data_IF_719456749993
#
_entry.id   IF_719456749993
#
_cell.length_a   1.000
_cell.length_b   1.000
_cell.length_c   1.000
_cell.angle_alpha   90.00
_cell.angle_beta   90.00
_cell.angle_gamma   90.00
#
_symmetry.space_group_name_H-M   'P 1'
#
loop_
_entity.id
_entity.type
_entity.pdbx_description
1 polymer ?
#
# COMPACT_ATOMS: atom_id res chain seq x y z
N UNK A 1 -17.05 -23.24 28.34
CA UNK A 1 -16.87 -23.18 29.61
C UNK A 1 -16.52 -22.04 30.38
N UNK A 2 -16.25 -21.37 31.31
CA UNK A 2 -16.34 -19.87 32.18
C UNK A 2 -15.24 -20.42 32.90
N UNK A 3 -14.30 -19.74 33.37
CA UNK A 3 -14.35 -18.50 34.90
C UNK A 3 -13.20 -17.67 34.27
N UNK A 4 -13.31 -16.16 33.71
CA UNK A 4 -13.53 -14.68 35.16
C UNK A 4 -12.22 -14.58 35.42
N UNK A 5 -11.45 -13.55 35.42
CA UNK A 5 -11.09 -12.60 36.51
C UNK A 5 -9.79 -12.75 36.75
N UNK A 6 -8.54 -11.77 36.38
CA UNK A 6 -7.43 -11.61 36.75
C UNK A 6 -6.42 -11.22 35.34
N UNK A 7 -6.31 -9.69 34.88
CA UNK A 7 -6.55 -8.76 35.49
C UNK A 7 -7.30 -7.24 34.50
N UNK A 8 -7.82 -6.96 35.27
CA UNK A 8 -8.89 -5.82 34.73
C UNK A 8 -7.95 -4.10 34.98
N UNK A 9 -8.27 -3.57 33.50
CA UNK A 9 -8.35 -1.93 33.92
C UNK A 9 -6.93 -1.35 34.34
N UNK A 10 -6.13 -1.17 33.73
CA UNK A 10 -5.53 -0.09 33.78
C UNK A 10 -4.42 0.38 32.47
N UNK A 11 -4.92 1.54 31.76
CA UNK A 11 -4.62 1.92 30.63
C UNK A 11 -4.81 3.30 29.98
N UNK A 12 -5.98 3.66 30.61
CA UNK A 12 -7.12 4.74 30.18
C UNK A 12 -7.59 5.40 31.26
N UNK A 13 -6.74 5.47 32.25
CA UNK A 13 -7.14 6.35 33.41
C UNK A 13 -6.09 7.06 34.09
N UNK A 14 -4.97 6.97 33.93
CA UNK A 14 -3.33 7.44 34.02
C UNK A 14 -3.36 9.03 33.43
N UNK A 15 -4.19 10.03 32.79
CA UNK A 15 -3.58 11.29 32.45
C UNK A 15 -4.35 12.14 32.86
N UNK A 16 -4.79 12.08 33.93
CA UNK A 16 -5.43 13.13 34.97
C UNK A 16 -5.37 12.73 36.27
N UNK A 17 -4.07 13.00 36.62
CA UNK A 17 -3.38 13.96 37.88
C UNK A 17 -2.26 13.66 38.14
N UNK A 18 -1.42 14.79 37.88
CA UNK A 18 -0.44 14.92 38.93
C UNK A 18 1.14 14.34 38.67
N UNK A 19 1.97 15.25 37.80
CA UNK A 19 2.95 16.12 38.60
C UNK A 19 3.28 15.72 40.01
N UNK A 20 4.08 14.78 39.97
CA UNK A 20 5.02 14.71 40.91
C UNK A 20 6.03 13.00 40.83
N UNK A 21 7.64 13.44 41.20
CA UNK A 21 8.54 12.54 41.25
C UNK A 21 8.80 11.41 39.97
N UNK A 22 9.61 12.20 39.13
CA UNK A 22 11.00 11.55 38.85
C UNK A 22 11.72 10.55 39.40
N UNK A 23 11.90 9.34 38.59
CA UNK A 23 12.72 7.80 38.48
C UNK A 23 11.19 6.90 39.11
N UNK A 24 10.88 6.32 37.50
CA UNK A 24 10.89 4.82 37.63
C UNK A 24 10.61 4.82 36.44
N UNK A 25 10.66 5.56 35.02
CA UNK A 25 9.91 5.18 33.93
C UNK A 25 10.87 4.40 33.07
N UNK A 26 11.98 4.50 33.33
CA UNK A 26 13.01 3.50 32.61
C UNK A 26 12.98 2.16 32.99
N UNK A 27 11.93 1.11 32.90
CA UNK A 27 12.17 -0.24 33.08
C UNK A 27 11.31 -0.92 32.21
N UNK A 28 10.39 -0.39 31.65
CA UNK A 28 9.00 -1.07 30.55
C UNK A 28 9.52 -0.69 29.52
N UNK A 29 10.40 0.51 28.93
CA UNK A 29 10.64 1.17 27.49
C UNK A 29 12.19 0.63 26.88
N UNK A 30 12.48 -0.21 28.09
CA UNK A 30 14.13 -0.94 27.76
C UNK A 30 14.42 -2.47 27.52
N UNK A 31 13.24 -2.87 26.98
CA UNK A 31 13.17 -4.25 25.58
C UNK A 31 13.28 -4.27 24.71
N UNK A 32 13.85 -3.16 23.80
CA UNK A 32 14.33 -3.18 22.45
C UNK A 32 15.94 -2.81 22.66
N UNK A 33 16.91 -3.69 22.73
CA UNK A 33 18.60 -2.91 22.32
C UNK A 33 18.36 -2.42 21.07
N UNK A 34 17.47 -2.39 20.58
CA UNK A 34 17.14 -1.83 19.03
C UNK A 34 16.92 -0.30 18.78
N UNK A 35 15.67 -0.01 19.86
CA UNK A 35 14.97 1.26 19.73
C UNK A 35 15.72 2.63 20.67
N UNK A 36 16.69 1.76 21.54
CA UNK A 36 17.50 2.68 22.19
C UNK A 36 18.89 2.73 21.49
N UNK A 37 19.61 2.44 20.79
CA UNK A 37 20.32 2.30 19.77
C UNK A 37 19.76 3.28 18.52
N UNK A 38 18.64 3.23 18.01
CA UNK A 38 17.91 3.72 17.08
C UNK A 38 18.23 5.40 17.26
N UNK A 39 17.19 5.70 18.40
CA UNK A 39 17.43 7.43 18.84
C UNK A 39 19.17 8.03 19.41
N UNK A 40 19.83 6.90 19.22
CA UNK A 40 21.33 7.65 19.77
C UNK A 40 22.47 7.81 18.74
N UNK A 41 21.66 7.59 17.32
CA UNK A 41 22.77 7.40 15.91
C UNK A 41 22.81 9.26 15.95
N UNK A 42 23.74 9.56 15.85
CA UNK A 42 24.33 11.21 15.64
C UNK A 42 24.20 11.17 14.31
N UNK A 43 23.60 12.48 13.70
CA UNK A 43 23.79 12.87 11.77
C UNK A 43 25.62 13.21 12.00
N UNK A 44 26.09 11.75 11.95
CA UNK A 44 27.48 11.72 11.17
C UNK A 44 27.33 11.32 9.66
N UNK A 45 27.55 11.85 8.42
CA UNK A 45 27.53 11.62 7.13
C UNK A 45 27.40 10.33 6.42
N UNK A 46 26.97 9.93 5.51
CA UNK A 46 26.31 8.84 5.04
C UNK A 46 27.89 7.66 4.74
N UNK A 47 27.75 7.40 5.67
CA UNK A 47 28.72 5.74 5.48
C UNK A 47 28.14 5.13 4.77
N UNK A 48 29.34 4.55 3.36
CA UNK A 48 29.35 3.64 2.34
C UNK A 48 29.68 2.47 2.86
N UNK A 49 29.40 1.71 4.20
CA UNK A 49 29.91 0.61 4.63
C UNK A 49 28.89 -0.12 5.33
N UNK A 50 27.84 0.54 5.58
CA UNK A 50 26.23 -0.10 5.92
C UNK A 50 25.51 -1.03 5.10
N UNK A 51 25.25 -2.09 5.13
CA UNK A 51 24.02 -3.06 4.70
C UNK A 51 22.91 -2.46 4.16
N UNK A 52 22.84 -2.82 3.22
CA UNK A 52 21.54 -2.16 1.92
C UNK A 52 20.15 -3.50 2.28
N UNK A 53 19.35 -3.50 2.99
CA UNK A 53 18.16 -3.75 3.26
C UNK A 53 16.77 -3.45 2.06
N UNK A 54 15.42 -4.41 2.05
CA UNK A 54 14.91 -4.08 1.26
C UNK A 54 13.55 -5.14 1.86
N UNK A 55 11.94 -4.35 1.63
CA UNK A 55 11.22 -4.83 1.74
C UNK A 55 10.24 -4.70 0.98
N UNK A 56 9.72 -5.35 -0.07
CA UNK A 56 8.94 -5.48 -1.16
C UNK A 56 7.73 -6.00 -0.92
N UNK A 57 6.33 -5.41 -0.81
CA UNK A 57 4.91 -6.11 -0.89
C UNK A 57 4.01 -5.33 -1.63
N UNK A 58 3.89 -6.84 -2.36
CA UNK A 58 2.64 -6.60 -2.88
C UNK A 58 1.30 -6.70 -2.17
N UNK A 59 0.20 -5.89 -1.87
CA UNK A 59 -0.62 -6.69 -0.92
C UNK A 59 -2.39 -7.31 -1.76
N UNK A 60 -2.16 -7.43 -2.48
CA UNK A 60 -3.16 -8.14 -3.76
C UNK A 60 -2.77 -9.52 -4.04
N UNK A 61 -3.88 -10.24 -4.48
CA UNK A 61 -3.61 -11.35 -5.60
C UNK A 61 -5.11 -11.11 -6.61
N UNK A 62 -4.24 -11.95 -7.83
CA UNK A 62 -5.57 -12.69 -8.48
C UNK A 62 -4.98 -11.85 -9.55
N UNK A 63 -5.51 -12.40 -11.16
CA UNK A 63 -5.14 -12.05 -12.39
C UNK A 63 -5.38 -10.28 -12.38
N UNK A 64 -6.41 -10.27 -12.16
CA UNK A 64 -7.11 -8.53 -12.48
C UNK A 64 -6.23 -7.87 -11.33
N UNK A 65 -5.65 -8.18 -10.39
CA UNK A 65 -4.16 -7.35 -9.59
C UNK A 65 -2.90 -7.75 -10.20
N UNK A 66 -2.94 -8.08 -11.33
CA UNK A 66 -1.40 -8.47 -12.26
C UNK A 66 0.03 -7.49 -12.12
N UNK A 67 -0.56 -6.34 -12.17
CA UNK A 67 0.54 -4.98 -12.03
C UNK A 67 0.67 -4.80 -10.67
N UNK A 68 0.37 -5.23 -9.33
CA UNK A 68 0.93 -5.38 -8.00
C UNK A 68 1.91 -6.05 -7.94
N UNK A 69 2.16 -7.44 -8.59
CA UNK A 69 2.80 -8.57 -8.16
C UNK A 69 3.74 -8.00 -9.39
N UNK A 70 3.72 -7.61 -10.34
CA UNK A 70 4.71 -7.07 -11.78
C UNK A 70 5.35 -6.04 -10.85
N UNK A 71 5.21 -5.14 -10.42
CA UNK A 71 5.68 -3.84 -9.80
C UNK A 71 6.48 -4.26 -8.59
N UNK A 72 6.19 -5.36 -8.03
CA UNK A 72 7.28 -5.75 -6.53
C UNK A 72 8.04 -6.72 -7.66
N UNK A 73 7.99 -7.53 -8.54
CA UNK A 73 8.83 -7.97 -9.38
C UNK A 73 10.09 -7.43 -9.89
N UNK A 74 9.61 -6.20 -10.46
CA UNK A 74 10.26 -5.17 -11.24
C UNK A 74 10.94 -4.08 -10.46
N UNK A 75 10.67 -3.93 -9.06
CA UNK A 75 11.43 -3.32 -7.96
C UNK A 75 12.43 -4.16 -7.45
N UNK A 76 12.18 -5.82 -7.67
CA UNK A 76 13.75 -6.14 -7.41
C UNK A 76 14.84 -6.83 -8.25
N UNK A 77 14.33 -7.14 -9.69
CA UNK A 77 15.39 -6.87 -10.59
C UNK A 77 16.23 -5.68 -10.37
N UNK A 78 15.33 -4.38 -10.20
CA UNK A 78 16.60 -2.88 -10.02
C UNK A 78 17.39 -3.48 -8.72
N UNK A 79 16.75 -3.75 -7.55
CA UNK A 79 17.83 -4.12 -6.21
C UNK A 79 18.69 -4.50 -6.92
N UNK A 80 18.50 -6.11 -7.55
CA UNK A 80 19.90 -7.40 -8.10
C UNK A 80 20.93 -6.56 -8.78
N UNK A 81 20.18 -6.43 -10.11
CA UNK A 81 21.21 -5.56 -10.92
C UNK A 81 21.80 -4.62 -10.31
N UNK A 82 21.66 -3.84 -9.14
CA UNK A 82 22.47 -2.67 -8.24
C UNK A 82 23.23 -3.30 -7.45
N UNK A 83 23.11 -4.99 -7.60
CA UNK A 83 24.42 -5.04 -6.31
C UNK A 83 23.67 -5.66 -4.99
N UNK A 84 22.41 -5.90 -4.55
CA UNK A 84 21.72 -6.25 -3.46
C UNK A 84 21.76 -7.74 -3.92
N UNK A 85 21.87 -8.05 -2.40
CA UNK A 85 21.81 -9.76 -2.05
C UNK A 85 20.43 -9.98 -1.61
N UNK A 86 20.24 -11.37 -2.25
CA UNK A 86 18.51 -11.84 -2.45
C UNK A 86 18.75 -12.14 -0.02
N UNK A 87 19.60 -12.65 0.28
CA UNK A 87 19.95 -12.49 1.92
C UNK A 87 19.31 -11.17 2.42
N UNK A 88 19.07 -10.42 2.05
CA UNK A 88 18.70 -8.44 2.16
C UNK A 88 17.51 -8.09 1.48
N UNK A 89 16.78 -8.77 0.90
CA UNK A 89 15.42 -8.64 -0.12
C UNK A 89 14.51 -9.51 0.20
N UNK A 90 13.88 -9.00 1.42
CA UNK A 90 12.62 -9.70 1.70
C UNK A 90 11.47 -9.52 0.96
N UNK A 91 10.93 -10.60 0.12
CA UNK A 91 9.45 -9.86 -0.85
C UNK A 91 8.20 -10.65 -0.29
N UNK A 92 7.69 -10.18 -0.30
CA UNK A 92 5.77 -10.49 0.31
C UNK A 92 5.14 -10.17 -1.47
N UNK A 93 4.98 -11.14 -1.84
CA UNK A 93 3.72 -11.58 -2.79
C UNK A 93 2.96 -12.63 -2.85
N UNK A 94 1.58 -12.68 -3.15
CA UNK A 94 1.28 -13.91 -3.24
C UNK A 94 1.28 -15.00 -3.73
N UNK A 95 2.04 -14.44 -5.08
CA UNK A 95 2.56 -15.65 -6.05
C UNK A 95 1.59 -16.23 -6.53
N UNK A 96 0.47 -16.10 -7.17
CA UNK A 96 -0.37 -16.28 -8.02
C UNK A 96 -0.34 -15.74 -9.46
N UNK A 97 0.77 -15.13 -9.96
CA UNK A 97 0.53 -14.71 -11.37
C UNK A 97 0.86 -15.58 -11.76
N UNK A 98 2.07 -15.54 -11.98
CA UNK A 98 3.38 -16.14 -13.08
C UNK A 98 2.69 -17.56 -13.54
N UNK A 99 1.83 -18.32 -12.33
CA UNK A 99 1.48 -19.67 -13.26
C UNK A 99 -0.36 -19.53 -13.16
N UNK A 100 -0.63 -18.76 -13.44
CA UNK A 100 -2.25 -18.68 -13.73
C UNK A 100 -2.67 -19.06 -15.05
N UNK A 101 -3.45 -19.96 -14.78
CA UNK A 101 -4.26 -20.45 -16.36
C UNK A 101 -4.60 -19.56 -16.79
N UNK A 102 -4.39 -17.71 -16.52
CA UNK A 102 -5.50 -16.79 -17.48
C UNK A 102 -3.80 -15.99 -17.75
N UNK A 103 -2.87 -16.92 -17.78
CA UNK A 103 -1.43 -16.01 -17.93
C UNK A 103 -0.88 -16.66 -19.31
N UNK A 104 -0.93 -16.03 -20.42
CA UNK A 104 -0.80 -16.03 -22.05
C UNK A 104 0.63 -16.86 -21.86
N UNK A 105 1.85 -16.45 -21.11
CA UNK A 105 3.22 -16.71 -20.95
C UNK A 105 3.43 -17.47 -19.49
N UNK A 106 3.11 -18.93 -18.85
CA UNK A 106 3.14 -19.30 -17.77
C UNK A 106 5.18 -19.37 -17.48
N UNK A 107 5.08 -19.03 -16.16
CA UNK A 107 5.88 -18.50 -15.63
C UNK A 107 6.90 -17.51 -15.90
N UNK A 108 6.28 -16.52 -16.41
CA UNK A 108 6.99 -15.12 -16.69
C UNK A 108 6.01 -13.87 -16.23
N UNK A 109 6.30 -12.82 -15.77
CA UNK A 109 5.65 -11.90 -15.42
C UNK A 109 6.18 -10.00 -16.50
N UNK A 110 5.79 -9.62 -16.80
CA UNK A 110 6.65 -8.36 -16.98
C UNK A 110 5.82 -7.04 -16.71
N UNK A 111 6.50 -5.60 -16.93
CA UNK A 111 6.09 -4.85 -16.23
C UNK A 111 6.19 -3.68 -17.04
N UNK A 112 6.03 -3.79 -18.24
CA UNK A 112 5.75 -2.67 -19.49
C UNK A 112 5.50 -3.52 -20.65
N UNK A 113 4.95 -2.69 -21.55
CA UNK A 113 4.88 -3.42 -22.99
C UNK A 113 6.14 -3.46 -24.11
N UNK A 114 6.15 -5.15 -24.10
CA UNK A 114 7.27 -5.70 -24.50
C UNK A 114 8.18 -5.75 -23.73
N UNK A 115 8.38 -5.87 -22.18
CA UNK A 115 8.61 -5.62 -21.79
C UNK A 115 9.71 -6.61 -20.98
N UNK A 116 11.04 -7.04 -20.63
CA UNK A 116 11.23 -8.61 -20.13
C UNK A 116 10.84 -9.37 -19.36
N UNK A 117 10.97 -10.30 -19.05
CA UNK A 117 10.30 -11.14 -17.28
C UNK A 117 11.36 -10.67 -16.40
N UNK A 118 10.41 -10.00 -15.35
CA UNK A 118 10.71 -9.67 -13.93
C UNK A 118 10.63 -10.64 -12.88
N UNK A 119 9.90 -11.72 -13.86
CA UNK A 119 9.34 -12.75 -12.32
C UNK A 119 10.75 -13.95 -11.92
N UNK A 120 11.35 -13.49 -12.98
CA UNK A 120 12.49 -14.68 -12.83
C UNK A 120 13.69 -14.72 -11.25
N UNK A 121 14.13 -15.44 -10.84
CA UNK A 121 14.87 -14.91 -9.36
C UNK A 121 14.04 -14.38 -8.51
N UNK A 122 12.92 -14.03 -8.30
CA UNK A 122 12.29 -12.81 -7.28
C UNK A 122 11.86 -14.34 -6.39
N UNK A 123 12.75 -13.79 -4.77
CA UNK A 123 12.51 -14.77 -4.14
C UNK A 123 11.11 -14.94 -3.22
N UNK A 124 10.92 -16.17 -2.60
CA UNK A 124 9.48 -16.58 -2.70
C UNK A 124 9.11 -16.56 -0.78
N UNK A 125 9.92 -15.29 0.08
CA UNK A 125 9.69 -15.16 1.31
C UNK A 125 8.80 -15.65 1.91
N UNK A 126 7.33 -15.09 1.28
CA UNK A 126 6.33 -14.65 2.16
C UNK A 126 5.45 -14.71 0.74
N UNK A 127 4.49 -15.75 0.50
CA UNK A 127 3.53 -15.93 -0.74
C UNK A 127 2.14 -16.78 0.07
N UNK A 128 1.20 -16.78 -1.16
CA UNK A 128 -0.02 -17.06 -0.43
C UNK A 128 -0.63 -16.63 0.88
N UNK A 129 -0.95 -17.55 1.81
CA UNK A 129 -1.76 -17.34 3.21
C UNK A 129 -0.26 -16.75 3.66
N UNK A 130 0.91 -16.73 3.64
CA UNK A 130 1.88 -16.09 4.72
C UNK A 130 2.19 -14.86 4.53
N UNK A 131 1.39 -13.89 2.95
CA UNK A 131 1.26 -12.20 3.27
C UNK A 131 0.20 -11.79 4.18
N UNK A 132 1.16 -12.00 4.92
CA UNK A 132 -0.05 -10.91 6.55
C UNK A 132 0.41 -9.71 7.35
N UNK A 133 -0.31 -8.68 7.65
CA UNK A 133 0.32 -8.18 8.60
C UNK A 133 1.28 -8.26 9.53
N UNK A 134 0.98 -9.49 10.06
CA UNK A 134 1.85 -9.69 11.41
C UNK A 134 2.72 -10.57 10.68
N UNK A 135 3.52 -11.15 9.64
CA UNK A 135 4.42 -11.43 9.40
C UNK A 135 5.30 -9.99 8.26
N UNK A 136 4.75 -9.27 7.81
CA UNK A 136 5.44 -7.96 7.65
C UNK A 136 5.94 -7.01 8.42
N UNK A 137 5.05 -6.61 9.32
CA UNK A 137 5.54 -6.07 10.94
C UNK A 137 6.78 -6.68 11.77
N UNK A 138 6.62 -8.41 11.60
CA UNK A 138 7.89 -8.90 12.08
C UNK A 138 9.24 -9.00 11.61
N UNK A 139 8.88 -8.93 9.86
CA UNK A 139 9.79 -8.60 8.96
C UNK A 139 10.50 -7.88 8.83
N UNK A 140 9.81 -6.51 8.94
CA UNK A 140 10.61 -5.31 9.63
C UNK A 140 11.27 -5.05 10.56
N UNK A 141 10.46 -5.53 11.80
CA UNK A 141 11.17 -5.16 13.25
C UNK A 141 12.22 -6.21 13.46
N UNK A 142 12.84 -7.17 12.46
CA UNK A 142 13.76 -7.76 12.78
C UNK A 142 13.25 -9.48 13.76
N UNK A 143 11.95 -9.15 14.33
CA UNK A 143 11.54 -10.30 14.85
C UNK A 143 11.37 -11.60 14.40
N UNK A 144 12.25 -12.55 13.61
CA UNK A 144 12.04 -13.66 13.79
C UNK A 144 11.17 -14.77 14.85
N UNK A 145 11.04 -14.31 15.95
CA UNK A 145 10.42 -15.38 17.01
C UNK A 145 8.42 -14.78 16.53
N UNK A 146 8.23 -14.04 15.80
CA UNK A 146 7.01 -13.07 15.90
C UNK A 146 6.58 -13.70 13.90
N UNK A 147 7.57 -14.50 13.44
CA UNK A 147 7.11 -14.70 12.30
C UNK A 147 6.17 -16.44 12.11
N UNK A 148 5.38 -15.86 11.47
CA UNK A 148 4.25 -17.90 11.13
C UNK A 148 4.40 -17.70 9.61
N UNK A 149 5.22 -18.99 9.33
CA UNK A 149 4.88 -19.55 8.04
C UNK A 149 5.99 -18.41 7.21
N UNK A 150 6.39 -19.04 5.65
CA UNK A 150 7.19 -18.63 4.74
C UNK A 150 8.93 -18.89 5.01
N UNK A 151 10.13 -17.84 4.83
CA UNK A 151 11.25 -18.27 4.85
C UNK A 151 11.99 -18.15 6.15
N UNK A 152 11.27 -17.39 7.06
CA UNK A 152 11.82 -16.79 8.17
C UNK A 152 12.70 -15.36 7.91
N UNK A 153 12.93 -14.88 6.48
CA UNK A 153 13.88 -13.76 6.40
C UNK A 153 13.07 -12.71 6.98
N UNK A 154 13.77 -11.85 7.90
CA UNK A 154 13.48 -10.57 7.97
C UNK A 154 14.72 -9.73 8.58
N UNK A 155 14.35 -8.13 8.06
CA UNK A 155 15.26 -7.46 8.00
C UNK A 155 16.38 -7.34 9.23
N UNK A 156 17.30 -7.79 9.47
CA UNK A 156 18.38 -7.85 10.62
C UNK A 156 19.36 -6.83 10.15
N UNK A 157 18.69 -5.94 10.33
CA UNK A 157 19.61 -4.55 10.17
C UNK A 157 20.46 -4.21 11.18
N UNK A 158 21.99 -3.59 11.24
CA UNK A 158 22.44 -3.16 12.15
C UNK A 158 22.58 -1.46 12.39
N UNK A 159 22.80 -0.49 13.24
CA UNK A 159 22.62 0.80 13.24
C UNK A 159 23.08 1.98 11.57
N UNK A 160 23.74 1.49 11.10
CA UNK A 160 24.47 1.94 9.92
C UNK A 160 24.01 1.26 8.87
N UNK A 161 22.66 0.87 8.73
CA UNK A 161 22.40 0.23 7.70
C UNK A 161 21.16 0.98 7.03
N UNK A 162 20.92 0.97 5.89
CA UNK A 162 20.59 1.36 5.26
C UNK A 162 19.05 0.41 4.78
N UNK A 163 17.79 0.88 4.87
CA UNK A 163 16.16 0.40 4.81
C UNK A 163 15.77 0.69 3.50
N UNK A 164 15.50 -0.21 2.57
CA UNK A 164 14.65 0.49 1.22
C UNK A 164 12.78 -0.55 1.84
N UNK A 165 11.77 0.24 1.67
CA UNK A 165 10.37 -0.43 1.80
C UNK A 165 9.56 0.30 0.49
N UNK A 166 8.76 -0.90 -0.22
CA UNK A 166 8.11 -0.75 -1.33
C UNK A 166 7.19 -1.51 -1.20
N UNK A 167 5.84 -0.47 -1.10
CA UNK A 167 4.59 -1.24 -1.13
C UNK A 167 3.67 -0.95 -2.27
N UNK A 168 2.49 -2.06 -3.40
CA UNK A 168 2.02 -1.64 -4.16
C UNK A 168 0.70 -2.64 -3.78
N UNK A 169 -0.18 -1.83 -3.94
CA UNK A 169 -1.30 -2.46 -3.39
C UNK A 169 -2.89 -1.21 -4.04
N UNK A 170 -3.96 -2.03 -3.89
CA UNK A 170 -4.94 -1.07 -3.25
C UNK A 170 -5.03 -0.30 -2.65
N UNK A 171 -5.41 1.25 -1.73
CA UNK A 171 -5.81 2.00 -1.06
C UNK A 171 -6.73 2.47 -0.63
N UNK A 172 -7.44 2.86 0.65
CA UNK A 172 -8.03 4.28 0.82
C UNK A 172 -7.64 5.00 2.12
N UNK A 173 -8.42 5.86 2.80
CA UNK A 173 -8.01 7.01 2.96
C UNK A 173 -7.57 6.61 4.87
N UNK A 174 -6.50 6.89 4.90
CA UNK A 174 -5.36 6.09 6.18
C UNK A 174 -5.41 4.58 6.25
N UNK A 175 -5.41 3.71 5.10
CA UNK A 175 -5.07 2.75 5.04
C UNK A 175 -3.53 2.27 4.35
N UNK A 176 -3.44 3.13 3.37
CA UNK A 176 -2.34 3.34 2.21
C UNK A 176 -2.45 4.34 1.36
N UNK A 177 -1.25 5.10 1.37
CA UNK A 177 -1.28 6.38 1.01
C UNK A 177 -0.73 7.10 1.66
N UNK A 178 -2.11 7.92 2.53
CA UNK A 178 -2.32 9.18 3.22
C UNK A 178 -2.24 8.56 4.67
N UNK A 179 -1.95 7.68 4.75
CA UNK A 179 -0.95 6.73 5.89
C UNK A 179 -0.35 8.18 6.48
N UNK A 180 0.48 8.43 6.02
CA UNK A 180 1.78 9.00 6.71
C UNK A 180 1.23 10.66 7.37
N UNK A 181 0.11 11.25 6.88
CA UNK A 181 -0.45 12.50 6.61
C UNK A 181 -0.69 12.72 8.53
N UNK A 182 -0.33 13.49 8.92
CA UNK A 182 -0.05 13.91 10.46
C UNK A 182 0.28 13.02 11.30
N UNK A 183 0.49 11.86 11.13
CA UNK A 183 1.01 10.95 11.35
C UNK A 183 2.59 10.65 11.88
N UNK A 184 3.29 10.63 10.47
CA UNK A 184 5.13 10.34 10.27
C UNK A 184 5.73 11.31 10.85
N UNK A 185 6.58 11.10 12.00
CA UNK A 185 7.36 12.32 12.91
C UNK A 185 8.74 12.28 11.87
N UNK A 186 8.60 13.50 12.14
CA UNK A 186 10.07 14.20 11.04
C UNK A 186 11.20 13.88 11.18
N UNK A 187 11.21 12.78 12.97
CA UNK A 187 12.62 12.53 13.58
C UNK A 187 12.90 11.67 14.02
N UNK A 188 12.77 10.69 13.07
CA UNK A 188 12.86 9.18 13.16
C UNK A 188 13.65 8.30 11.74
N UNK A 189 14.48 9.86 11.63
CA UNK A 189 14.98 8.92 9.99
C UNK A 189 14.47 8.10 9.13
N UNK A 190 12.97 8.54 8.82
CA UNK A 190 12.42 8.13 7.99
C UNK A 190 11.80 9.04 6.62
N UNK A 191 12.08 9.31 5.66
CA UNK A 191 11.67 9.65 4.31
C UNK A 191 10.70 8.51 3.87
N UNK A 192 9.43 9.68 3.80
CA UNK A 192 8.53 8.40 2.28
C UNK A 192 7.82 9.46 1.39
N UNK A 193 7.52 8.79 0.33
CA UNK A 193 6.76 9.15 -0.38
C UNK A 193 5.70 8.19 -0.97
N UNK A 194 4.60 9.18 -1.82
CA UNK A 194 3.10 8.19 -1.77
C UNK A 194 3.01 8.50 -3.12
N UNK A 195 2.18 7.57 -3.76
CA UNK A 195 1.59 7.69 -5.35
C UNK A 195 0.14 9.00 -5.31
N UNK A 196 -0.40 9.21 -4.39
CA UNK A 196 -1.69 9.83 -4.52
C UNK A 196 -1.46 10.50 -2.70
N UNK A 197 -2.58 12.14 -3.29
CA UNK A 197 -2.55 12.68 -1.35
C UNK A 197 -3.85 11.89 -1.28
N UNK A 198 -4.30 12.55 0.15
CA UNK A 198 -5.60 11.73 1.32
C UNK A 198 -6.82 11.53 0.53
N UNK A 199 -7.11 12.13 -0.60
CA UNK A 199 -8.15 12.64 -1.74
C UNK A 199 -8.79 12.10 -2.82
N UNK A 200 -7.47 11.14 -3.29
CA UNK A 200 -7.40 11.28 -4.74
C UNK A 200 -6.85 9.44 -4.85
N UNK A 201 -7.47 9.02 -5.80
CA UNK A 201 -7.13 7.92 -6.04
C UNK A 201 -5.92 7.98 -6.69
N UNK A 202 -4.98 6.79 -7.06
CA UNK A 202 -3.52 6.07 -7.49
C UNK A 202 -4.11 5.66 -9.16
N UNK A 203 -3.44 5.30 -9.78
CA UNK A 203 -3.47 4.63 -11.44
C UNK A 203 -2.78 3.65 -11.57
N UNK A 204 -3.84 2.56 -12.09
CA UNK A 204 -2.92 1.82 -13.05
C UNK A 204 -2.49 2.30 -14.70
N UNK A 205 -1.31 1.67 -15.01
CA UNK A 205 -0.78 2.11 -16.64
C UNK A 205 -0.68 0.81 -17.05
N UNK A 206 -0.40 0.87 -18.48
CA UNK A 206 -0.06 -0.38 -19.27
C UNK A 206 -1.48 -1.00 -19.32
N UNK A 207 -2.53 -0.84 -19.63
CA UNK A 207 -3.99 -1.24 -19.49
C UNK A 207 -4.51 -2.05 -20.99
N UNK A 208 -5.34 -3.00 -20.83
CA UNK A 208 -5.70 -3.45 -22.38
C UNK A 208 -6.17 -2.43 -23.01
N UNK A 209 -6.40 -2.66 -24.13
CA UNK A 209 -6.91 -1.40 -25.26
C UNK A 209 -6.22 -0.06 -25.68
N UNK A 210 -5.14 -0.16 -24.44
CA UNK A 210 -4.10 0.96 -24.67
C UNK A 210 -2.69 0.66 -25.23
N UNK A 211 -1.64 0.15 -24.09
CA UNK A 211 -0.59 -0.55 -24.38
C UNK A 211 -0.48 -1.79 -24.18
N UNK A 212 -0.80 -2.20 -23.20
CA UNK A 212 -0.74 -3.95 -22.50
C UNK A 212 -0.91 -4.23 -24.29
N UNK A 213 0.10 -5.61 -24.49
CA UNK A 213 0.00 -6.31 -25.38
C UNK A 213 -1.22 -7.42 -25.82
N UNK A 214 -1.77 -7.67 -26.78
CA UNK A 214 -3.00 -7.86 -27.32
C UNK A 214 -3.32 -9.49 -26.42
N UNK A 215 -2.52 -10.35 -25.95
CA UNK A 215 -2.45 -11.38 -25.04
C UNK A 215 -3.01 -10.91 -23.71
N UNK A 216 -2.44 -9.95 -23.35
CA UNK A 216 -2.58 -9.84 -21.70
C UNK A 216 -3.97 -8.94 -21.40
N UNK A 217 -5.16 -9.25 -20.53
CA UNK A 217 -6.36 -8.79 -20.63
C UNK A 217 -6.31 -7.89 -19.37
N UNK A 218 -4.95 -7.61 -19.00
CA UNK A 218 -4.92 -6.76 -17.45
C UNK A 218 -3.95 -5.92 -17.50
N UNK A 219 -4.06 -5.08 -16.79
CA UNK A 219 -3.02 -4.00 -16.31
C UNK A 219 -1.37 -4.32 -16.06
N UNK A 220 -0.37 -4.27 -16.85
CA UNK A 220 1.04 -4.62 -16.50
C UNK A 220 1.84 -3.83 -15.39
N UNK A 221 1.32 -2.76 -14.98
CA UNK A 221 1.71 -2.09 -13.85
C UNK A 221 0.84 -0.73 -13.43
N UNK A 222 1.71 0.06 -12.70
CA UNK A 222 0.78 1.14 -11.78
C UNK A 222 1.78 2.30 -11.98
N UNK A 223 1.17 3.94 -12.21
CA UNK A 223 1.44 4.41 -12.83
C UNK A 223 2.64 4.93 -12.16
N UNK A 224 2.54 5.53 -10.48
CA UNK A 224 3.18 6.08 -9.58
C UNK A 224 4.61 5.03 -9.84
N UNK A 225 4.40 3.94 -9.88
CA UNK A 225 5.42 2.53 -9.58
C UNK A 225 6.22 2.68 -10.98
N UNK A 226 5.65 2.50 -12.53
CA UNK A 226 6.05 2.43 -13.29
C UNK A 226 7.23 4.16 -13.65
N UNK A 227 6.61 4.89 -12.89
CA UNK A 227 7.24 6.39 -12.69
C UNK A 227 8.46 6.06 -12.40
N UNK A 228 8.97 5.70 -11.61
CA UNK A 228 10.12 5.50 -10.45
C UNK A 228 10.84 3.95 -10.80
N UNK A 229 10.15 2.79 -11.28
CA UNK A 229 10.76 1.64 -11.87
C UNK A 229 11.78 1.84 -13.07
N UNK A 230 10.60 2.58 -13.62
CA UNK A 230 11.15 3.22 -14.91
C UNK A 230 12.33 4.49 -15.40
N UNK A 231 12.28 4.54 -14.32
CA UNK A 231 13.62 6.19 -14.26
C UNK A 231 14.64 5.93 -13.28
N UNK A 232 14.61 4.36 -12.51
CA UNK A 232 16.09 3.74 -12.01
C UNK A 232 16.12 2.81 -13.18
N UNK A 233 15.82 2.42 -14.18
CA UNK A 233 16.15 1.90 -15.71
C UNK A 233 17.12 2.78 -16.33
N UNK A 234 16.82 4.04 -16.48
CA UNK A 234 16.76 5.06 -17.34
C UNK A 234 18.11 5.64 -17.17
N UNK A 235 18.18 5.89 -15.73
CA UNK A 235 19.21 7.15 -14.75
C UNK A 235 20.11 6.69 -13.73
N UNK A 236 21.04 7.26 -13.78
CA UNK A 236 21.93 6.24 -13.13
C UNK A 236 22.05 6.51 -11.51
N UNK A 237 21.65 5.36 -11.21
CA UNK A 237 21.10 5.44 -9.56
C UNK A 237 22.20 6.12 -8.39
N UNK A 238 23.18 6.34 -8.72
CA UNK A 238 24.51 6.38 -7.96
C UNK A 238 24.54 8.14 -7.97
N UNK A 239 24.07 8.85 -8.85
CA UNK A 239 24.18 9.96 -9.51
C UNK A 239 22.82 11.11 -8.83
N UNK A 240 21.37 10.16 -9.13
CA UNK A 240 20.11 10.59 -8.98
C UNK A 240 20.31 10.74 -7.37
N UNK A 241 19.14 11.76 -6.68
CA UNK A 241 18.87 11.85 -5.38
C UNK A 241 17.67 11.42 -5.26
N UNK A 242 17.29 11.26 -3.65
CA UNK A 242 15.50 10.96 -3.70
C UNK A 242 14.82 11.90 -4.15
N UNK A 243 15.45 13.18 -4.12
CA UNK A 243 14.48 14.61 -4.53
C UNK A 243 14.27 14.39 -5.82
N UNK A 244 15.44 14.48 -6.86
CA UNK A 244 15.20 14.63 -8.24
C UNK A 244 14.51 13.24 -8.69
N UNK A 245 13.68 12.04 -8.39
CA UNK A 245 13.72 11.06 -8.73
C UNK A 245 12.13 11.23 -8.04
N UNK A 246 12.02 12.01 -6.41
CA UNK A 246 10.56 12.66 -6.44
C UNK A 246 9.20 13.30 -7.49
N UNK A 247 10.78 14.38 -8.10
CA UNK A 247 10.85 15.12 -9.02
C UNK A 247 10.03 14.98 -10.34
N UNK A 248 10.94 13.90 -10.72
CA UNK A 248 10.53 13.28 -11.84
C UNK A 248 9.41 12.42 -12.11
N UNK A 249 9.19 11.47 -10.81
CA UNK A 249 7.69 10.63 -10.85
C UNK A 249 7.17 11.55 -10.67
N UNK A 250 6.69 12.58 -9.65
CA UNK A 250 6.09 13.34 -9.43
C UNK A 250 5.30 14.17 -10.96
N UNK A 251 6.41 15.01 -11.48
CA UNK A 251 5.56 15.36 -12.87
C UNK A 251 5.07 14.44 -13.61
N UNK A 252 5.74 13.04 -13.89
CA UNK A 252 4.97 12.08 -14.76
C UNK A 252 3.90 11.49 -14.11
N UNK A 253 2.97 11.81 -13.26
CA UNK A 253 2.15 11.43 -12.38
C UNK A 253 0.91 12.32 -12.24
N UNK A 254 1.53 13.87 -12.05
CA UNK A 254 0.71 14.77 -12.37
C UNK A 254 0.12 15.52 -13.58
N UNK A 255 0.94 15.31 -14.70
CA UNK A 255 1.03 15.50 -16.13
C UNK A 255 0.15 14.53 -16.97
N UNK A 256 -0.83 13.66 -15.88
CA UNK A 256 -1.80 12.36 -16.27
C UNK A 256 -2.19 12.94 -17.67
N UNK A 257 -1.76 11.39 -18.57
CA UNK A 257 -1.81 10.67 -20.00
C UNK A 257 -3.45 11.27 -20.32
N UNK A 258 -3.20 11.27 -21.90
CA UNK A 258 -3.98 11.79 -22.91
C UNK A 258 -5.87 11.54 -21.94
N UNK A 259 -6.32 11.06 -21.30
CA UNK A 259 -7.44 10.66 -20.59
C UNK A 259 -7.53 11.38 -18.98
N UNK A 260 -6.81 12.40 -18.68
CA UNK A 260 -6.98 13.19 -17.64
C UNK A 260 -7.05 12.35 -15.90
N UNK A 261 -6.65 11.28 -16.10
CA UNK A 261 -6.10 10.60 -15.06
C UNK A 261 -4.51 10.99 -14.07
N UNK A 262 -5.03 11.54 -12.80
CA UNK A 262 -3.54 12.11 -12.36
C UNK A 262 -3.29 12.22 -10.78
N UNK A 263 -2.68 12.56 -10.04
CA UNK A 263 -2.81 12.35 -8.75
C UNK A 263 -1.22 12.80 -8.13
N UNK A 264 -1.46 13.52 -7.23
CA UNK A 264 -0.31 14.40 -6.50
C UNK A 264 0.37 13.37 -5.41
N UNK A 265 1.57 13.19 -6.17
CA UNK A 265 2.99 12.73 -5.27
C UNK A 265 3.20 13.18 -4.20
N UNK A 266 3.45 12.74 -2.64
CA UNK A 266 3.28 13.49 -1.57
C UNK A 266 4.68 13.06 -1.03
N UNK A 267 5.28 13.94 0.16
CA UNK A 267 6.58 13.49 0.71
C UNK A 267 6.10 13.65 2.24
N UNK A 268 6.38 12.89 2.96
CA UNK A 268 6.68 12.92 4.32
C UNK A 268 7.84 12.64 5.30
N UNK A 269 7.81 12.69 6.37
CA UNK A 269 8.84 12.08 7.14
C UNK A 269 10.01 13.17 7.57
N UNK A 270 11.29 12.47 7.55
CA UNK A 270 12.58 13.78 7.41
C UNK A 270 13.15 13.79 6.02
N UNK A 271 12.37 15.30 6.13
CA UNK A 271 13.05 15.71 4.36
C UNK A 271 14.43 16.30 4.62
N UNK A 272 15.10 16.02 5.45
CA UNK A 272 16.85 16.28 5.37
C UNK A 272 17.38 15.38 4.21
N UNK A 273 16.63 14.11 4.36
CA UNK A 273 17.31 12.97 3.22
C UNK A 273 16.49 13.23 1.92
N UNK A 274 16.13 13.52 1.41
CA UNK A 274 15.39 13.89 0.05
C UNK A 274 17.25 14.26 -0.87
N UNK A 275 17.63 14.63 -0.38
CA UNK A 275 19.56 14.84 -0.99
C UNK A 275 20.16 13.81 -0.85
N UNK A 276 19.86 12.77 -0.24
CA UNK A 276 20.91 11.71 -0.73
C UNK A 276 20.41 10.74 -1.95
N UNK A 277 21.54 10.40 -2.14
CA UNK A 277 21.40 9.47 -3.96
C UNK A 277 20.89 8.25 -3.30
N UNK A 278 20.13 7.88 -4.89
CA UNK A 278 19.33 6.73 -4.54
C UNK A 278 19.91 5.09 -4.34
N UNK A 279 21.76 5.16 -4.37
CA UNK A 279 22.22 4.11 -4.41
C UNK A 279 22.73 3.79 -2.85
N UNK A 280 22.11 4.97 -2.13
CA UNK A 280 21.89 4.96 -1.04
C UNK A 280 21.12 3.38 -0.40
N UNK A 281 20.13 3.73 -1.29
CA UNK A 281 18.98 2.50 -0.65
C UNK A 281 19.35 1.22 -1.48
N UNK A 282 19.46 1.78 -2.93
CA UNK A 282 19.00 0.83 -3.90
C UNK A 282 20.16 -0.06 -4.56
N UNK A 283 21.50 0.00 -3.99
CA UNK A 283 23.18 -0.20 -4.27
C UNK A 283 23.25 0.55 -5.70
N UNK A 284 24.16 0.10 -5.83
CA UNK A 284 24.81 0.86 -7.14
C UNK A 284 24.78 0.32 -8.25
N UNK A 285 24.75 0.80 -9.31
CA UNK A 285 24.07 0.22 -10.58
C UNK A 285 24.89 1.06 -11.39
N UNK A 286 26.02 0.46 -12.21
CA UNK A 286 26.71 1.87 -13.12
C UNK A 286 26.21 1.01 -14.59
N UNK A 287 25.16 1.78 -14.68
CA UNK A 287 24.33 1.60 -16.30
C UNK A 287 24.20 2.94 -16.93
N UNK A 288 24.93 3.06 -18.36
CA UNK A 288 24.74 4.07 -19.03
C UNK A 288 23.10 4.94 -19.05
N UNK A 289 22.96 6.46 -18.55
CA UNK A 289 21.66 6.69 -18.70
C UNK A 289 20.85 5.82 -20.97
N UNK A 290 20.02 5.62 -20.46
CA UNK A 290 19.11 5.18 -21.91
C UNK A 290 18.12 6.34 -22.35
N UNK A 291 18.39 7.39 -22.78
CA UNK A 291 17.91 8.12 -24.01
C UNK A 291 16.34 7.50 -24.76
N UNK A 292 15.41 7.06 -24.16
CA UNK A 292 13.90 6.42 -24.56
C UNK A 292 12.70 7.45 -24.27
N UNK A 293 12.56 8.39 -25.06
CA UNK A 293 11.17 9.29 -25.30
C UNK A 293 10.07 8.50 -24.90
N UNK A 294 9.51 8.53 -23.77
CA UNK A 294 8.27 7.66 -23.67
C UNK A 294 6.95 8.45 -24.11
N UNK A 295 6.30 7.70 -24.93
CA UNK A 295 4.75 8.24 -25.23
C UNK A 295 3.66 8.48 -23.36
N UNK A 296 2.96 9.34 -23.45
CA UNK A 296 2.35 8.87 -22.85
C UNK A 296 1.02 7.84 -23.00
N UNK A 297 0.96 7.30 -21.65
CA UNK A 297 0.45 6.10 -21.87
C UNK A 297 -1.01 6.18 -20.84
N UNK A 298 -2.53 5.69 -21.84
CA UNK A 298 -3.51 5.98 -21.13
C UNK A 298 -3.59 5.25 -19.55
N UNK A 299 -4.07 5.92 -18.94
CA UNK A 299 -4.31 5.39 -17.32
C UNK A 299 -5.83 5.18 -16.73
N UNK A 300 -5.48 4.67 -16.03
CA UNK A 300 -7.15 3.35 -15.74
C UNK A 300 -7.37 3.60 -13.74
N UNK A 301 -8.47 4.38 -13.24
CA UNK A 301 -8.24 4.60 -11.39
C UNK A 301 -7.87 3.00 -11.44
N UNK A 302 -7.33 2.87 -10.12
CA UNK A 302 -7.23 1.75 -9.34
C UNK A 302 -8.34 0.98 -9.12
N UNK A 303 -9.15 1.20 -8.64
CA UNK A 303 -11.05 0.56 -8.18
C UNK A 303 -11.28 0.06 -9.57
N UNK A 304 -10.97 0.11 -10.73
CA UNK A 304 -11.88 -0.28 -12.02
C UNK A 304 -11.10 -0.70 -12.57
N UNK A 305 -9.25 -0.72 -12.51
CA UNK A 305 -8.67 -1.61 -13.07
C UNK A 305 -9.33 -3.22 -13.44
N UNK A 306 -9.45 -3.94 -12.23
CA UNK A 306 -9.90 -5.18 -12.47
C UNK A 306 -11.59 -5.05 -13.03
N UNK A 307 -11.71 -4.00 -13.29
CA UNK A 307 -13.36 -3.96 -14.06
C UNK A 307 -12.86 -4.06 -15.66
N UNK A 308 -12.09 -3.43 -16.06
CA UNK A 308 -11.24 -3.72 -17.11
C UNK A 308 -10.76 -4.66 -17.70
N UNK A 309 -10.33 -5.24 -16.38
CA UNK A 309 -10.13 -7.01 -17.02
C UNK A 309 -11.00 -7.74 -16.91
N UNK A 310 -12.62 -7.19 -16.06
CA UNK A 310 -13.05 -8.31 -17.06
C UNK A 310 -14.30 -7.97 -17.71
N UNK A 311 -14.17 -6.82 -18.31
CA UNK A 311 -14.55 -6.32 -19.23
C UNK A 311 -14.02 -6.67 -20.79
N UNK A 312 -12.42 -6.45 -20.97
CA UNK A 312 -11.89 -6.93 -22.06
C UNK A 312 -11.96 -8.42 -22.51
N UNK A 313 -11.78 -9.41 -20.89
CA UNK A 313 -12.36 -10.78 -20.84
C UNK A 313 -13.82 -11.00 -22.08
N UNK A 314 -14.48 -10.50 -21.55
CA UNK A 314 -16.04 -10.73 -22.16
C UNK A 314 -15.61 -10.00 -23.34
N UNK A 315 -15.25 -9.42 -24.10
CA UNK A 315 -14.76 -8.97 -25.41
C UNK A 315 -14.03 -9.34 -26.51
N UNK A 316 -13.36 -10.56 -25.80
CA UNK A 316 -12.07 -11.20 -26.89
C UNK A 316 -12.56 -12.52 -26.20
N UNK A 317 -13.48 -12.55 -25.55
CA UNK A 317 -14.36 -14.93 -25.34
C UNK A 317 -15.32 -14.58 -26.42
N UNK A 318 -15.41 -15.81 -27.06
CA UNK A 318 -16.61 -16.11 -27.62
C UNK A 318 -17.93 -16.21 -26.76
N UNK A 319 -18.89 -15.79 -27.72
CA UNK A 319 -20.22 -15.73 -26.97
C UNK A 319 -20.82 -16.62 -26.48
N UNK A 320 -21.05 -17.19 -25.61
CA UNK A 320 -21.50 -18.18 -24.65
C UNK A 320 -20.46 -19.04 -24.54
N UNK A 321 -19.13 -19.09 -24.24
CA UNK A 321 -18.17 -19.96 -23.95
C UNK A 321 -18.19 -20.11 -22.09
N UNK A 322 -17.96 -20.97 -21.67
CA UNK A 322 -17.61 -20.41 -20.19
C UNK A 322 -16.97 -19.45 -19.53
N UNK A 323 -16.22 -19.01 -20.44
CA UNK A 323 -15.19 -18.16 -20.03
C UNK A 323 -15.71 -16.98 -20.37
N UNK A 324 -16.93 -16.46 -20.69
CA UNK A 324 -17.88 -15.38 -21.06
C UNK A 324 -18.91 -15.51 -20.36
N UNK A 325 -18.84 -16.13 -20.22
CA UNK A 325 -20.45 -16.65 -18.92
C UNK A 325 -19.75 -16.33 -17.25
N UNK A 326 -18.67 -16.70 -17.43
CA UNK A 326 -18.11 -16.94 -15.95
C UNK A 326 -17.56 -15.52 -15.71
N UNK A 327 -17.10 -14.45 -16.79
CA UNK A 327 -16.34 -13.58 -16.78
C UNK A 327 -17.40 -12.06 -16.74
N UNK A 328 -18.62 -12.23 -17.69
CA UNK A 328 -19.98 -11.93 -17.59
C UNK A 328 -20.46 -11.81 -15.72
N UNK A 329 -20.66 -13.13 -15.40
CA UNK A 329 -21.53 -13.36 -13.97
C UNK A 329 -19.99 -12.36 -13.02
N UNK A 330 -19.08 -12.37 -12.94
CA UNK A 330 -18.21 -11.65 -12.28
C UNK A 330 -18.12 -10.42 -12.10
N UNK A 331 -18.46 -9.54 -13.26
CA UNK A 331 -18.16 -8.40 -13.71
C UNK A 331 -19.81 -8.14 -12.75
N UNK A 332 -21.01 -8.59 -12.86
CA UNK A 332 -22.43 -8.34 -12.90
C UNK A 332 -22.24 -8.49 -11.10
N UNK A 333 -21.76 -9.38 -10.43
CA UNK A 333 -21.73 -9.78 -8.99
C UNK A 333 -20.68 -8.68 -8.17
N UNK A 334 -19.76 -8.25 -9.36
CA UNK A 334 -18.91 -7.31 -8.76
C UNK A 334 -19.53 -6.12 -9.01
N UNK A 335 -20.18 -5.39 -10.12
CA UNK A 335 -21.20 -4.35 -9.88
C UNK A 335 -21.65 -3.83 -8.81
N UNK A 336 -22.78 -5.49 -8.57
CA UNK A 336 -23.74 -5.35 -7.68
C UNK A 336 -23.41 -4.81 -6.21
N UNK A 337 -22.48 -5.76 -5.76
CA UNK A 337 -21.77 -5.56 -4.79
C UNK A 337 -20.88 -4.00 -4.73
N UNK A 338 -20.76 -3.51 -5.68
CA UNK A 338 -20.30 -2.14 -5.45
C UNK A 338 -21.69 -1.26 -5.41
N UNK A 339 -22.40 -1.35 -5.78
CA UNK A 339 -23.84 -0.73 -6.17
C UNK A 339 -24.32 -0.80 -4.10
N UNK A 340 -24.06 -2.09 -3.76
CA UNK A 340 -24.81 -2.43 -2.24
C UNK A 340 -23.73 -1.76 -1.45
N UNK A 341 -22.61 -1.68 -1.33
CA UNK A 341 -21.35 -0.75 -0.51
C UNK A 341 -22.16 -0.06 -0.47
N UNK A 342 -21.94 1.16 -1.94
CA UNK A 342 -22.66 2.35 -1.69
C UNK A 342 -23.98 2.81 -1.57
N UNK A 343 -24.56 2.37 -1.45
CA UNK A 343 -25.88 2.38 -0.74
C UNK A 343 -25.95 2.14 0.94
N UNK A 344 -25.22 1.13 0.91
CA UNK A 344 -25.09 1.05 2.67
C UNK A 344 -24.56 2.13 3.32
N UNK A 345 -23.48 2.85 2.67
CA UNK A 345 -22.60 3.31 3.83
C UNK A 345 -22.88 4.37 3.68
N UNK A 346 -23.98 5.17 2.70
CA UNK A 346 -24.72 6.08 2.36
C UNK A 346 -26.07 6.19 3.79
N UNK A 347 -26.79 4.80 3.46
CA UNK A 347 -27.81 4.90 4.27
C UNK A 347 -27.50 4.64 6.07
N UNK A 348 -26.26 4.45 6.28
CA UNK A 348 -25.94 4.38 7.68
C UNK A 348 -25.35 5.65 7.87
N UNK A 349 -24.88 6.15 7.16
CA UNK A 349 -24.15 8.35 7.07
C UNK A 349 -25.72 8.80 7.16
N UNK A 350 -26.95 8.76 6.35
CA UNK A 350 -28.40 9.06 6.79
C UNK A 350 -29.02 9.20 7.98
N UNK A 351 -28.74 7.40 8.32
CA UNK A 351 -29.54 7.52 9.67
C UNK A 351 -28.56 8.40 11.02
N UNK A 352 -26.85 8.36 10.85
CA UNK A 352 -26.34 9.19 11.91
C UNK A 352 -26.17 10.31 11.88
N UNK A 353 -26.25 11.22 10.98
CA UNK A 353 -26.33 12.46 10.70
C UNK A 353 -27.56 13.31 10.47
N UNK A 354 -28.50 12.80 9.70
CA UNK A 354 -29.83 13.48 10.04
C UNK A 354 -29.76 13.81 8.12
N UNK A 355 -31.23 14.06 7.67
CA UNK A 355 -31.73 15.02 6.25
C UNK A 355 -30.72 15.86 5.57
N UNK A 356 -30.26 17.45 6.92
CA UNK A 356 -29.67 17.90 6.27
C UNK A 356 -28.40 18.35 5.95
N UNK A 357 -27.61 17.74 6.76
CA UNK A 357 -26.39 17.38 6.84
C UNK A 357 -25.58 16.06 5.53
N UNK A 358 -26.64 15.47 4.83
CA UNK A 358 -26.50 14.19 3.99
C UNK A 358 -25.85 14.60 2.30
N UNK A 359 -26.00 15.44 1.87
CA UNK A 359 -25.30 16.46 0.82
C UNK A 359 -23.65 16.41 0.94
N UNK A 360 -23.18 17.13 2.32
CA UNK A 360 -22.03 16.81 2.74
C UNK A 360 -21.35 15.34 3.40
N UNK A 361 -22.36 14.61 3.64
CA UNK A 361 -22.46 13.19 4.21
C UNK A 361 -20.85 13.22 5.33
N UNK A 362 -20.13 12.23 6.21
CA UNK A 362 -19.00 12.29 6.22
C UNK A 362 -17.65 12.56 5.23
N UNK A 363 -17.78 13.67 4.87
CA UNK A 363 -17.01 14.39 3.68
C UNK A 363 -16.76 15.54 4.26
N UNK A 364 -16.58 15.58 5.56
CA UNK A 364 -15.90 17.04 6.29
C UNK A 364 -14.01 16.33 6.04
N UNK A 365 -13.48 16.56 5.22
CA UNK A 365 -11.66 16.22 4.86
C UNK A 365 -11.32 17.09 5.80
N UNK A 366 -10.26 16.50 6.52
CA UNK A 366 -9.37 17.34 7.75
C UNK A 366 -8.76 17.94 7.07
N UNK A 367 -7.99 19.38 7.48
CA UNK A 367 -6.83 20.01 6.85
C UNK A 367 -5.89 19.10 6.55
N UNK A 368 -5.42 19.93 5.28
CA UNK A 368 -4.21 18.98 5.16
C UNK A 368 -3.40 19.19 6.32
N UNK A 369 -2.34 17.83 6.26
CA UNK A 369 -1.51 17.66 7.50
C UNK A 369 -2.27 17.38 8.84
N UNK A 370 -3.71 17.20 8.95
CA UNK A 370 -3.84 16.21 10.17
C UNK A 370 -3.73 14.93 10.08
N UNK A 371 -3.44 14.19 10.94
CA UNK A 371 -4.10 12.68 10.68
C UNK A 371 -5.71 12.20 10.56
N UNK A 372 -6.07 10.97 9.67
CA UNK A 372 -7.19 10.62 9.42
C UNK A 372 -8.54 11.25 10.47
N UNK A 373 -7.75 10.45 11.59
CA UNK A 373 -8.80 9.98 12.84
C UNK A 373 -7.90 10.06 14.08
N UNK A 374 -8.53 10.59 15.03
CA UNK A 374 -8.11 11.02 16.30
C UNK A 374 -7.38 9.48 17.36
N UNK A 375 -8.87 8.83 16.58
CA UNK A 375 -9.07 7.64 17.48
C UNK A 375 -9.11 6.09 16.83
N UNK A 376 -7.96 5.58 16.35
CA UNK A 376 -7.21 4.62 14.99
C UNK A 376 -8.05 2.95 16.02
N UNK A 377 -8.61 2.81 17.58
CA UNK A 377 -9.38 2.17 17.60
C UNK A 377 -10.76 2.05 17.65
N UNK A 378 -11.20 3.45 17.85
CA UNK A 378 -12.28 3.65 17.09
C UNK A 378 -12.83 3.21 15.79
N UNK A 379 -11.80 3.77 14.75
CA UNK A 379 -11.96 3.02 13.49
C UNK A 379 -11.98 2.44 13.18
N UNK A 380 -10.82 1.30 13.64
CA UNK A 380 -11.08 -0.22 13.93
C UNK A 380 -12.30 -1.06 14.07
N UNK A 381 -12.35 -0.61 15.22
CA UNK A 381 -13.88 -1.00 15.77
C UNK A 381 -15.01 -0.98 15.33
N UNK A 382 -15.70 -0.05 14.00
CA UNK A 382 -15.81 0.70 13.39
C UNK A 382 -16.05 -0.30 12.15
N UNK A 383 -15.03 -0.21 11.94
CA UNK A 383 -14.83 -0.96 10.46
C UNK A 383 -15.20 -2.45 10.49
N UNK A 384 -14.90 -3.24 12.28
CA UNK A 384 -15.45 -4.45 12.43
C UNK A 384 -16.80 -4.56 12.80
N UNK A 385 -17.46 -3.69 13.04
CA UNK A 385 -18.63 -3.46 13.34
C UNK A 385 -19.50 -3.73 12.06
N UNK A 386 -19.62 -2.54 10.87
CA UNK A 386 -19.42 -2.58 9.66
C UNK A 386 -19.64 -4.18 8.89
N UNK A 387 -18.57 -4.73 9.15
CA UNK A 387 -18.11 -5.67 8.33
C UNK A 387 -18.82 -7.11 9.27
N UNK A 388 -19.63 -7.18 10.74
CA UNK A 388 -20.31 -8.49 11.11
C UNK A 388 -21.88 -7.80 10.67
N UNK A 389 -22.33 -6.39 9.94
CA UNK A 389 -23.42 -6.43 10.12
C UNK A 389 -23.71 -6.26 8.64
N UNK A 390 -23.13 -5.99 7.94
CA UNK A 390 -23.05 -5.53 6.63
C UNK A 390 -22.34 -6.43 5.72
N UNK A 391 -21.09 -7.63 5.62
CA UNK A 391 -20.17 -8.10 5.05
C UNK A 391 -18.65 -7.15 5.19
N UNK A 392 -17.72 -7.94 4.89
CA UNK A 392 -16.51 -7.48 4.53
C UNK A 392 -16.57 -6.44 4.17
N UNK A 393 -15.73 -5.11 4.10
CA UNK A 393 -15.67 -4.33 3.56
C UNK A 393 -14.17 -4.96 2.18
N UNK A 394 -14.72 -4.97 0.73
CA UNK A 394 -13.45 -5.01 -0.19
C UNK A 394 -13.08 -4.35 -0.21
N UNK A 395 -11.67 -4.57 -1.06
CA UNK A 395 -10.92 -3.28 -1.46
C UNK A 395 -11.24 -2.27 -2.24
N UNK A 396 -12.71 -2.19 -3.14
CA UNK A 396 -13.53 -1.31 -3.37
C UNK A 396 -13.97 -0.55 -2.20
N UNK A 397 -14.49 -1.30 -1.17
CA UNK A 397 -15.25 -0.19 -0.21
C UNK A 397 -14.17 0.37 0.80
N UNK A 398 -12.58 -0.06 0.67
CA UNK A 398 -11.75 0.79 1.36
C UNK A 398 -11.95 2.26 1.10
N UNK A 399 -12.36 3.01 0.22
CA UNK A 399 -12.53 4.27 -0.42
C UNK A 399 -13.20 4.85 1.15
N UNK A 400 -14.08 3.91 1.50
CA UNK A 400 -15.47 4.33 2.71
C UNK A 400 -14.12 4.75 4.08
N UNK A 401 -13.16 4.17 4.07
CA UNK A 401 -12.82 3.93 5.43
C UNK A 401 -12.23 5.97 5.54
N UNK A 402 -12.44 6.99 5.23
CA UNK A 402 -12.62 8.16 5.73
C UNK A 402 -13.80 8.47 6.06
N UNK A 403 -14.91 8.34 5.65
CA UNK A 403 -16.38 8.41 6.57
C UNK A 403 -16.19 7.85 7.86
N UNK A 404 -15.89 6.38 7.86
CA UNK A 404 -15.59 5.64 8.76
C UNK A 404 -15.17 6.25 10.23
N UNK A 405 -13.86 6.93 9.60
CA UNK A 405 -13.12 7.58 10.66
C UNK A 405 -13.70 9.19 10.97
N UNK A 406 -14.40 9.51 10.00
CA UNK A 406 -15.36 10.69 10.47
C UNK A 406 -16.40 10.66 11.25
N UNK A 407 -16.86 9.40 11.81
CA UNK A 407 -17.81 8.77 12.52
C UNK A 407 -17.28 8.92 13.66
N UNK A 408 -16.15 8.64 13.83
CA UNK A 408 -15.40 8.58 15.17
C UNK A 408 -14.85 9.80 15.83
N UNK A 409 -14.44 10.41 14.55
CA UNK A 409 -14.04 12.28 14.69
C UNK A 409 -15.66 12.78 15.40
N UNK A 410 -16.70 12.88 15.02
CA UNK A 410 -17.81 13.23 15.36
C UNK A 410 -18.55 12.57 16.56
N UNK A 411 -17.34 11.81 17.29
CA UNK A 411 -18.01 10.79 18.37
C UNK A 411 -19.10 9.89 18.23
N UNK A 412 -19.30 9.45 17.05
CA UNK A 412 -20.04 8.23 16.83
C UNK A 412 -19.64 7.38 17.73
N UNK A 413 -20.86 6.68 18.75
CA UNK A 413 -20.18 5.46 19.34
C UNK A 413 -20.77 4.30 18.33
N UNK A 414 -19.68 3.08 19.50
CA UNK A 414 -20.07 1.43 18.42
C UNK A 414 -21.63 1.57 18.45
N UNK A 415 -22.17 1.75 19.80
CA UNK A 415 -23.37 1.40 19.72
C UNK A 415 -24.62 1.77 18.38
N UNK A 416 -24.59 3.09 18.67
CA UNK A 416 -25.30 4.11 17.10
C UNK A 416 -24.74 3.61 15.97
N UNK A 417 -23.62 3.23 15.55
CA UNK A 417 -23.57 2.77 13.86
C UNK A 417 -23.72 1.43 14.17
N UNK A 418 -23.73 0.62 14.85
CA UNK A 418 -24.48 -0.84 15.21
C UNK A 418 -25.99 -0.76 14.54
N UNK A 419 -26.30 0.10 15.59
CA UNK A 419 -27.92 0.29 15.23
C UNK A 419 -28.39 0.37 13.93
N UNK A 420 -27.18 1.49 13.43
CA UNK A 420 -27.32 2.13 12.10
C UNK A 420 -27.08 1.04 11.05
N UNK A 421 -26.16 0.38 10.94
CA UNK A 421 -25.50 -0.55 10.46
C UNK A 421 -26.57 -2.00 10.55
N UNK A 422 -27.33 -2.35 11.31
CA UNK A 422 -28.65 -3.21 11.71
C UNK A 422 -29.44 -3.16 10.83
N UNK A 423 -29.77 -1.88 11.07
CA UNK A 423 -30.85 -1.35 10.29
C UNK A 423 -30.80 -0.97 8.62
N UNK A 424 -29.94 -1.23 8.21
CA UNK A 424 -29.77 -0.88 6.92
C UNK A 424 -29.19 -2.50 5.97
N UNK A 425 -28.41 -3.22 7.09
CA UNK A 425 -27.96 -4.46 6.27
C UNK A 425 -29.17 -5.79 6.49
N UNK A 426 -29.65 -5.70 7.34
CA UNK A 426 -30.64 -6.39 7.69
C UNK A 426 -31.87 -7.04 6.97
#
# INVERSE_FOLDING_TARGET
MRIRDVLLGALVSYLIIQNVCVANASRVLQKSQFFANFLQSNNNGISNNGTKWAVLVAGSNGWGNYRHQADVCHAYQILKKSGMKDENIIVFMYDDIANSPENPHPGIIINSPNGSDVYHGVPKDYTGENVTVNNLFAAILGNKSGITGGSGKVVESGPDDYIFIYYTDHGGAGVVGSMFQGLLPSNINVYATTASNATEDSWAEYCPNFDAPLEYDTCLGDLYSISWLEDCDMNDVGSETLQQQYESVRKRTLEGTAFNGSSHVMQYGDMSFSGNVLSVYLGDNPSPPTTTTKSSSNVVPQRDAALVHLHHKIRKSDVNSEEYLLAKKKLSEELAHREHVDYTINQIGKLLLGHHDHQNGFKNLRSSGQPLVDDWDCLKTLVKTYAKYCGSLSTYGLKYTGEIANACNAGITVDQFAAASIQTCS
#
